data_IF_967753517704
#
_entry.id   IF_967753517704
#
_cell.length_a   1.000
_cell.length_b   1.000
_cell.length_c   1.000
_cell.angle_alpha   90.00
_cell.angle_beta   90.00
_cell.angle_gamma   90.00
#
_symmetry.space_group_name_H-M   'P 1'
#
loop_
_entity.id
_entity.type
_entity.pdbx_description
1 polymer ?
#
# COMPACT_ATOMS: atom_id res chain seq x y z
N UNK A 1 13.04 41.30 -16.52
CA UNK A 1 13.19 40.57 -15.52
C UNK A 1 14.73 41.56 -14.74
N UNK A 2 15.15 41.33 -13.51
CA UNK A 2 16.31 41.23 -12.82
C UNK A 2 17.16 40.43 -12.98
N UNK A 3 18.44 40.04 -13.78
CA UNK A 3 19.02 39.09 -13.75
C UNK A 3 20.10 39.18 -12.21
N UNK A 4 20.15 38.10 -11.71
CA UNK A 4 20.73 37.93 -10.13
C UNK A 4 21.95 38.43 -10.39
N UNK A 5 22.65 39.49 -9.25
CA UNK A 5 23.72 39.41 -10.00
C UNK A 5 25.02 38.96 -9.41
N UNK A 6 24.89 37.65 -8.36
CA UNK A 6 25.73 36.88 -7.73
C UNK A 6 24.97 35.41 -7.92
N UNK A 7 26.02 34.88 -8.14
CA UNK A 7 25.73 32.78 -8.27
C UNK A 7 25.07 32.38 -6.90
N UNK A 8 24.39 31.62 -7.30
CA UNK A 8 23.43 30.94 -6.19
C UNK A 8 24.33 30.53 -4.86
N UNK A 9 23.65 30.78 -4.03
CA UNK A 9 25.21 29.45 -2.79
C UNK A 9 24.14 28.39 -2.58
N UNK A 10 25.52 27.72 -2.61
CA UNK A 10 25.06 26.31 -2.14
C UNK A 10 23.68 25.89 -1.26
N UNK A 11 23.50 26.44 -0.26
CA UNK A 11 21.95 25.95 0.62
C UNK A 11 20.55 26.64 -0.55
N UNK A 12 20.71 27.60 -0.60
CA UNK A 12 19.83 27.87 -1.85
C UNK A 12 19.86 26.82 -3.04
N UNK A 13 20.26 26.49 -3.46
CA UNK A 13 20.30 25.27 -4.42
C UNK A 13 19.83 24.19 -3.69
N UNK A 14 20.76 23.69 -2.82
CA UNK A 14 20.12 22.40 -2.05
C UNK A 14 18.30 22.70 -1.38
N UNK A 15 18.21 23.53 -1.10
CA UNK A 15 16.83 24.18 -0.52
C UNK A 15 15.86 23.56 -1.92
N UNK A 16 15.99 23.81 -2.73
CA UNK A 16 15.35 24.11 -4.58
C UNK A 16 15.16 22.43 -4.62
N UNK A 17 16.54 21.58 -4.44
CA UNK A 17 16.54 20.75 -5.24
C UNK A 17 15.78 19.18 -3.87
N UNK A 18 15.77 19.91 -2.61
CA UNK A 18 14.88 19.10 -1.92
C UNK A 18 13.53 19.18 -1.81
N UNK A 19 12.87 20.23 -2.42
CA UNK A 19 11.42 20.33 -2.83
C UNK A 19 11.26 19.27 -3.91
N UNK A 20 12.10 19.50 -5.02
CA UNK A 20 11.41 18.44 -6.44
C UNK A 20 11.64 16.69 -5.51
N UNK A 21 12.56 16.43 -4.69
CA UNK A 21 12.77 15.50 -4.50
C UNK A 21 11.94 14.51 -4.33
N UNK A 22 11.34 13.53 -4.68
CA UNK A 22 9.94 12.39 -4.83
C UNK A 22 10.60 11.78 -3.36
N UNK A 23 9.45 11.67 -2.81
CA UNK A 23 9.44 10.96 -1.43
C UNK A 23 8.72 9.45 -1.48
N UNK A 24 9.08 8.47 -1.62
CA UNK A 24 8.22 7.34 -1.37
C UNK A 24 7.09 7.27 -0.06
N UNK A 25 6.06 6.92 -0.80
CA UNK A 25 5.01 6.56 -0.08
C UNK A 25 4.78 5.39 0.67
N UNK A 26 4.32 5.55 2.24
CA UNK A 26 4.23 4.19 3.10
C UNK A 26 3.13 3.63 2.11
N UNK A 27 3.37 2.35 2.04
CA UNK A 27 1.60 1.43 1.76
C UNK A 27 1.93 0.65 2.94
N UNK A 28 0.78 0.28 3.23
CA UNK A 28 0.00 -0.44 3.73
C UNK A 28 -0.78 -1.36 3.78
N UNK A 29 -0.68 -2.82 4.14
CA UNK A 29 -1.03 -4.33 3.74
C UNK A 29 -2.51 -4.05 3.74
N UNK A 30 -3.71 -4.46 2.98
CA UNK A 30 -5.10 -4.90 3.26
C UNK A 30 -5.66 -6.20 4.09
N UNK A 31 -6.55 -5.64 5.30
CA UNK A 31 -6.06 -6.62 6.54
C UNK A 31 -6.84 -8.28 5.88
N UNK A 32 -7.47 -7.83 4.54
CA UNK A 32 -8.55 -8.67 4.27
C UNK A 32 -7.90 -9.77 3.19
N UNK A 33 -7.08 -8.86 1.91
CA UNK A 33 -6.77 -9.52 0.86
C UNK A 33 -5.43 -9.54 0.72
N UNK A 34 -4.40 -8.53 2.01
CA UNK A 34 -2.77 -8.48 1.53
C UNK A 34 -2.85 -7.31 0.61
N UNK A 35 -3.53 -6.88 -0.38
CA UNK A 35 -3.14 -6.16 -1.38
C UNK A 35 -2.48 -4.74 -0.55
N UNK A 36 -1.83 -4.07 -1.00
CA UNK A 36 -1.04 -2.82 -0.62
C UNK A 36 -1.68 -1.61 -0.76
N UNK A 37 -1.89 -1.10 -0.04
CA UNK A 37 -2.67 0.19 -0.41
C UNK A 37 -2.28 1.07 0.46
N UNK A 38 -2.70 2.70 0.16
CA UNK A 38 -2.39 3.84 0.71
C UNK A 38 -3.16 3.95 1.44
N UNK A 39 -2.61 4.80 3.05
CA UNK A 39 -3.32 5.03 3.96
C UNK A 39 -4.40 5.93 4.03
N UNK A 40 -5.12 6.04 4.78
CA UNK A 40 -6.72 6.33 4.59
C UNK A 40 -7.53 5.91 3.41
N UNK A 41 -6.93 5.24 2.43
CA UNK A 41 -7.70 4.66 1.39
C UNK A 41 -8.16 3.25 1.66
N UNK A 42 -10.00 3.06 0.95
CA UNK A 42 -10.19 1.85 0.80
C UNK A 42 -9.22 1.30 -0.01
N UNK A 43 -9.08 -0.21 0.42
CA UNK A 43 -8.72 -1.23 -0.86
C UNK A 43 -9.25 -1.55 -2.13
N UNK A 44 -8.96 -1.02 -3.22
CA UNK A 44 -9.66 -1.33 -4.71
C UNK A 44 -9.53 -2.91 -5.08
N UNK A 45 -9.14 -3.58 -4.37
CA UNK A 45 -9.20 -4.99 -5.16
C UNK A 45 -10.64 -5.45 -4.41
N UNK A 46 -10.46 -5.37 -2.82
CA UNK A 46 -11.65 -5.95 -2.58
C UNK A 46 -12.83 -4.92 -1.78
N UNK A 47 -12.45 -3.62 -1.50
CA UNK A 47 -13.22 -2.75 -1.34
C UNK A 47 -13.81 -2.46 0.04
N UNK A 48 -12.98 -3.11 1.26
CA UNK A 48 -13.08 -3.18 2.54
C UNK A 48 -11.86 -2.11 2.92
N UNK A 49 -11.88 -1.15 4.07
CA UNK A 49 -11.48 -0.40 4.98
C UNK A 49 -12.12 -0.27 6.47
N UNK A 50 -11.07 0.05 7.28
CA UNK A 50 -11.36 -0.66 8.45
C UNK A 50 -12.30 -1.18 8.78
N UNK A 51 -12.08 -2.90 8.90
CA UNK A 51 -12.86 -3.79 8.81
C UNK A 51 -14.20 -4.30 8.59
N UNK A 52 -14.64 -3.46 7.50
CA UNK A 52 -16.09 -3.29 7.12
C UNK A 52 -16.04 -2.96 5.18
N UNK A 53 -16.94 -3.43 4.58
CA UNK A 53 -16.87 -3.34 3.64
C UNK A 53 -17.61 -2.14 3.33
N UNK A 54 -17.07 -1.26 2.35
CA UNK A 54 -17.58 -0.17 1.89
C UNK A 54 -17.64 -0.12 0.36
N UNK A 55 -17.18 -0.44 -0.25
CA UNK A 55 -17.50 -0.66 -1.89
C UNK A 55 -17.40 -2.03 -2.59
N UNK A 56 -18.83 -2.25 -3.17
CA UNK A 56 -18.89 -3.80 -3.56
C UNK A 56 -18.54 -3.62 -4.98
N UNK A 57 -16.84 -4.42 -5.13
CA UNK A 57 -16.74 -4.21 -6.51
C UNK A 57 -17.30 -5.61 -7.21
N UNK A 58 -18.45 -6.48 -6.93
CA UNK A 58 -18.66 -7.18 -7.52
C UNK A 58 -20.35 -7.41 -8.31
N UNK A 59 -20.83 -5.42 -7.50
CA UNK A 59 -22.10 -5.38 -7.97
C UNK A 59 -22.35 -5.16 -9.08
N UNK A 60 -20.73 -4.51 -10.01
CA UNK A 60 -21.45 -3.48 -11.68
C UNK A 60 -20.56 -4.83 -12.84
N UNK A 61 -20.24 -6.30 -12.23
CA UNK A 61 -19.73 -6.92 -13.13
C UNK A 61 -20.57 -8.02 -13.67
N UNK A 62 -20.72 -8.48 -14.78
CA UNK A 62 -21.14 -8.95 -15.36
C UNK A 62 -20.88 -10.73 -14.77
N UNK A 63 -21.71 -11.49 -14.99
CA UNK A 63 -21.86 -13.36 -14.50
C UNK A 63 -20.89 -13.76 -14.54
N UNK A 64 -20.00 -13.85 -15.45
CA UNK A 64 -18.59 -14.59 -15.63
C UNK A 64 -17.63 -13.92 -15.02
N UNK A 65 -17.40 -12.14 -15.00
CA UNK A 65 -16.49 -11.96 -14.38
C UNK A 65 -16.67 -11.69 -13.15
N UNK A 66 -17.70 -11.87 -12.33
CA UNK A 66 -17.95 -11.77 -11.71
C UNK A 66 -17.62 -13.28 -10.60
N UNK A 67 -17.99 -14.01 -11.07
CA UNK A 67 -17.45 -15.55 -10.30
C UNK A 67 -15.64 -15.58 -10.69
N UNK A 68 -15.09 -15.27 -11.89
CA UNK A 68 -13.93 -15.06 -12.25
C UNK A 68 -13.28 -13.94 -10.81
N UNK A 69 -13.69 -12.48 -10.54
CA UNK A 69 -13.18 -11.69 -9.75
C UNK A 69 -13.51 -12.20 -8.34
N UNK A 70 -14.73 -13.51 -7.76
CA UNK A 70 -14.54 -13.67 -6.71
C UNK A 70 -13.62 -14.98 -6.13
N UNK A 71 -13.43 -15.93 -7.03
CA UNK A 71 -12.52 -16.83 -6.99
C UNK A 71 -10.60 -16.09 -6.44
N UNK A 72 -10.88 -15.22 -7.94
CA UNK A 72 -9.17 -13.73 -7.63
C UNK A 72 -9.52 -13.64 -5.90
N UNK A 73 -10.60 -12.65 -5.20
CA UNK A 73 -10.59 -12.59 -4.07
C UNK A 73 -10.59 -13.76 -2.64
N UNK A 74 -10.93 -14.71 -3.06
CA UNK A 74 -10.97 -16.11 -2.11
C UNK A 74 -9.26 -16.90 -2.29
N UNK A 75 -8.75 -16.68 -3.15
CA UNK A 75 -7.47 -17.01 -3.38
C UNK A 75 -6.63 -16.15 -2.69
N UNK A 76 -6.41 -14.75 -2.76
CA UNK A 76 -5.84 -14.01 -2.28
C UNK A 76 -5.77 -13.72 -0.65
N UNK A 77 -7.67 -14.03 -0.39
CA UNK A 77 -7.93 -14.04 1.04
C UNK A 77 -7.08 -15.30 2.02
N UNK A 78 -6.80 -16.15 0.92
CA UNK A 78 -6.20 -17.63 2.02
C UNK A 78 -4.59 -17.36 1.83
N UNK A 79 -4.26 -16.98 0.72
CA UNK A 79 -2.53 -16.67 0.72
C UNK A 79 -2.53 -15.42 2.25
N UNK A 80 -3.18 -14.50 2.23
CA UNK A 80 -2.94 -13.47 3.20
C UNK A 80 -3.23 -13.82 5.05
N UNK A 81 -3.98 -15.01 4.49
CA UNK A 81 -3.92 -15.63 6.02
C UNK A 81 -3.02 -16.56 6.27
N UNK A 82 -2.31 -17.63 5.80
CA UNK A 82 -1.39 -17.67 5.02
C UNK A 82 -0.46 -17.59 6.19
N UNK A 83 0.02 -16.15 5.35
CA UNK A 83 1.27 -15.24 5.58
C UNK A 83 0.82 -15.06 7.20
N UNK A 84 -0.19 -14.77 7.64
CA UNK A 84 -0.43 -14.34 8.79
C UNK A 84 -0.05 -15.04 10.09
N UNK A 85 -0.54 -16.47 9.24
CA UNK A 85 -0.19 -17.41 10.65
C UNK A 85 1.54 -17.91 10.57
N UNK A 86 2.28 -17.74 9.41
CA UNK A 86 3.63 -17.35 9.57
C UNK A 86 4.03 -16.67 10.61
N UNK A 87 4.09 -16.91 12.03
CA UNK A 87 4.59 -15.78 12.74
C UNK A 87 6.03 -15.73 13.10
N UNK A 88 6.55 -14.45 12.52
CA UNK A 88 8.42 -14.61 12.85
C UNK A 88 8.38 -14.80 14.09
N UNK A 89 9.77 -15.57 13.69
CA UNK A 89 10.26 -16.60 15.26
C UNK A 89 10.56 -15.36 15.52
N UNK A 90 10.10 -15.32 17.33
CA UNK A 90 10.10 -14.21 18.05
C UNK A 90 11.68 -13.98 18.52
N UNK A 91 12.52 -12.88 18.92
CA UNK A 91 14.17 -12.45 18.74
C UNK A 91 14.14 -13.55 20.27
N UNK A 92 13.54 -13.54 21.45
CA UNK A 92 13.60 -14.80 22.17
C UNK A 92 13.97 -16.67 21.79
N UNK A 93 13.33 -16.79 20.62
CA UNK A 93 13.24 -18.52 19.69
C UNK A 93 14.75 -18.50 18.94
N UNK A 94 15.46 -17.60 18.87
CA UNK A 94 16.72 -17.11 18.11
C UNK A 94 18.07 -16.96 19.27
N UNK A 95 17.38 -16.47 20.40
CA UNK A 95 18.64 -16.30 21.57
C UNK A 95 18.69 -17.67 21.89
N UNK A 96 17.83 -18.69 22.05
CA UNK A 96 18.08 -20.16 22.62
C UNK A 96 19.12 -20.98 21.98
N UNK A 97 20.34 -20.27 20.42
CA UNK A 97 20.69 -21.46 20.49
C UNK A 97 22.27 -21.23 20.69
#
# INVERSE_FOLDING_TARGET
>A
MPNPKQRHTKSRRNRRRAQIRLKKQKLFSCPKCGEPVLAHRVCSFCGYYNNRQVINVLAKLEKKERKKKEKELKEHEKEAQEEQKVKPLSLEELSRK
#
